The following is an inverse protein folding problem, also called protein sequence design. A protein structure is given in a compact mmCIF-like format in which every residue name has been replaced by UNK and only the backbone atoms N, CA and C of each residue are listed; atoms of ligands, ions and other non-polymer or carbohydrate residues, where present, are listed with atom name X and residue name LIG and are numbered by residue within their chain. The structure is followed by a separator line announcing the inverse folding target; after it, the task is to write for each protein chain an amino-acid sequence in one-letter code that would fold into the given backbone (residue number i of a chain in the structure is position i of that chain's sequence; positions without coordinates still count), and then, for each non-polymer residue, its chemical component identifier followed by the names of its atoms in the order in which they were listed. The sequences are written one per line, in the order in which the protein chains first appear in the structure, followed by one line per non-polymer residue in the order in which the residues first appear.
data_IF_305229309105
#
_entry.id   IF_305229309105
#
_cell.length_a   1.000
_cell.length_b   1.000
_cell.length_c   1.000
_cell.angle_alpha   90.00
_cell.angle_beta   90.00
_cell.angle_gamma   90.00
#
_symmetry.space_group_name_H-M   'P 1'
#
loop_
_entity.id
_entity.type
_entity.pdbx_description
1 polymer ?
#
# COMPACT_ATOMS: atom_id res chain seq x y z
N UNK A 1 -7.15 -8.04 -10.98
CA UNK A 1 -5.77 -8.93 -11.37
C UNK A 1 -4.96 -7.59 -12.86
N UNK A 2 -6.61 -7.63 -13.52
CA UNK A 2 -6.08 -6.64 -14.79
C UNK A 2 -5.45 -5.16 -14.72
N UNK A 3 -5.36 -4.91 -13.72
CA UNK A 3 -4.62 -3.21 -13.04
C UNK A 3 -2.68 -3.88 -13.22
N UNK A 4 -3.21 -5.39 -12.92
CA UNK A 4 -1.29 -5.63 -12.69
C UNK A 4 -0.76 -6.07 -14.23
N UNK A 5 -1.99 -6.06 -15.05
CA UNK A 5 -1.36 -6.37 -16.56
C UNK A 5 -1.04 -4.89 -17.23
N UNK A 6 -1.34 -4.45 -16.74
CA UNK A 6 -0.91 -2.34 -17.53
C UNK A 6 0.65 -2.13 -17.26
N UNK A 7 1.47 -2.22 -18.34
CA UNK A 7 2.62 -1.68 -17.82
C UNK A 7 2.87 -0.33 -16.85
N UNK A 8 2.06 0.43 -17.11
CA UNK A 8 2.14 1.91 -16.90
C UNK A 8 1.92 1.57 -15.27
N UNK A 9 0.59 0.87 -14.57
CA UNK A 9 0.73 0.60 -12.97
C UNK A 9 1.45 0.15 -12.48
N UNK A 10 1.91 -0.98 -13.50
CA UNK A 10 3.30 -2.31 -12.73
C UNK A 10 4.67 -1.67 -12.78
N UNK A 11 4.98 -0.21 -13.14
CA UNK A 11 6.48 0.17 -13.84
C UNK A 11 6.99 0.14 -12.31
N UNK A 12 6.36 0.80 -11.87
CA UNK A 12 7.15 1.16 -10.26
C UNK A 12 6.52 0.48 -9.16
N UNK A 13 5.84 -0.62 -9.68
CA UNK A 13 5.74 -1.93 -8.10
C UNK A 13 6.55 -2.60 -8.01
N UNK A 14 7.00 -2.23 -6.30
CA UNK A 14 7.88 -3.10 -5.96
C UNK A 14 7.18 -4.73 -5.66
N UNK A 15 6.91 -5.41 -6.26
CA UNK A 15 6.50 -6.66 -6.35
C UNK A 15 7.00 -7.94 -6.85
N UNK A 16 6.73 -8.83 -6.40
CA UNK A 16 6.98 -10.52 -7.04
C UNK A 16 7.19 -10.17 -8.63
N UNK A 17 8.21 -10.20 -9.85
CA UNK A 17 7.73 -10.39 -11.00
C UNK A 17 6.63 -11.71 -11.06
N UNK A 18 6.68 -12.56 -10.50
CA UNK A 18 5.65 -13.99 -10.62
C UNK A 18 4.08 -13.32 -10.57
N UNK A 19 4.10 -12.37 -9.73
CA UNK A 19 3.02 -11.85 -8.80
C UNK A 19 1.57 -11.85 -9.71
N UNK A 20 1.92 -11.83 -10.95
CA UNK A 20 0.03 -11.71 -11.54
C UNK A 20 0.01 -13.55 -11.66
N UNK A 21 1.15 -14.69 -12.66
CA UNK A 21 0.49 -15.70 -12.64
C UNK A 21 0.16 -16.20 -11.29
N UNK A 22 0.39 -16.01 -10.31
CA UNK A 22 0.32 -16.18 -9.01
C UNK A 22 -0.75 -16.37 -8.29
N UNK A 23 -1.38 -14.75 -8.90
CA UNK A 23 -2.70 -14.53 -8.72
C UNK A 23 -3.78 -15.00 -9.46
N UNK A 24 -3.40 -15.01 -10.10
CA UNK A 24 -4.37 -15.96 -11.52
C UNK A 24 -4.23 -17.18 -11.10
N UNK A 25 -3.52 -18.44 -10.51
CA UNK A 25 -3.78 -19.25 -10.15
C UNK A 25 -4.02 -19.48 -8.40
N UNK A 26 -4.10 -18.92 -8.21
CA UNK A 26 -4.83 -18.07 -6.47
C UNK A 26 -6.55 -18.06 -7.01
N UNK A 27 -6.83 -17.28 -7.75
CA UNK A 27 -8.27 -16.95 -8.09
C UNK A 27 -8.61 -18.13 -8.69
N UNK A 28 -7.95 -19.13 -9.66
CA UNK A 28 -8.75 -20.15 -10.14
C UNK A 28 -8.81 -21.08 -9.19
N UNK A 29 -8.05 -21.35 -8.36
CA UNK A 29 -8.05 -22.55 -7.23
C UNK A 29 -8.53 -22.24 -5.91
N UNK A 30 -8.74 -21.04 -5.59
CA UNK A 30 -9.21 -20.89 -4.21
C UNK A 30 -10.61 -19.98 -4.52
N UNK A 31 -12.02 -21.05 -3.35
CA UNK A 31 -13.15 -20.39 -3.97
C UNK A 31 -13.25 -18.49 -3.06
N UNK A 32 -14.14 -17.95 -3.86
CA UNK A 32 -14.75 -16.53 -4.04
C UNK A 32 -14.82 -16.35 -2.33
N UNK A 33 -15.27 -16.59 -1.01
CA UNK A 33 -15.67 -16.76 -0.03
C UNK A 33 -14.08 -16.62 0.87
N UNK A 34 -13.11 -17.52 0.51
CA UNK A 34 -12.19 -17.84 1.06
C UNK A 34 -10.97 -16.78 0.45
N UNK A 35 -11.04 -16.06 -0.35
CA UNK A 35 -9.62 -15.06 -1.29
C UNK A 35 -9.39 -14.40 0.22
N UNK A 36 -10.80 -13.71 0.86
CA UNK A 36 -10.95 -12.66 1.73
C UNK A 36 -9.40 -12.94 2.83
N UNK A 37 -9.83 -14.25 3.30
CA UNK A 37 -8.86 -15.12 4.19
C UNK A 37 -7.50 -14.79 3.83
N UNK A 38 -7.30 -15.65 2.55
CA UNK A 38 -6.13 -15.66 1.95
C UNK A 38 -5.50 -14.37 2.23
N UNK A 39 -5.67 -13.65 1.47
CA UNK A 39 -5.36 -12.39 1.52
C UNK A 39 -4.93 -11.86 2.56
N UNK A 40 -5.31 -11.90 3.70
CA UNK A 40 -5.03 -11.30 5.13
C UNK A 40 -5.04 -12.19 6.05
N UNK A 41 -4.14 -13.38 5.31
CA UNK A 41 -3.78 -14.47 6.60
C UNK A 41 -2.37 -13.62 7.26
N UNK A 42 -1.85 -12.83 6.53
CA UNK A 42 -0.19 -12.21 7.20
C UNK A 42 0.08 -10.81 7.04
N UNK A 43 -1.15 -10.12 7.06
CA UNK A 43 -1.46 -8.81 7.15
C UNK A 43 -3.04 -8.36 6.74
N UNK A 44 -2.82 -7.19 6.04
CA UNK A 44 -4.44 -6.71 5.70
C UNK A 44 -4.24 -6.30 3.66
N UNK A 45 -5.13 -6.30 3.56
CA UNK A 45 -5.89 -5.84 2.25
C UNK A 45 -7.05 -5.40 2.35
N UNK A 46 -6.96 -4.63 1.44
CA UNK A 46 -7.65 -3.50 1.21
C UNK A 46 -8.19 -3.11 -0.39
N UNK A 47 -9.53 -3.28 -0.81
CA UNK A 47 -9.56 -2.86 -1.56
C UNK A 47 -9.84 -0.95 -1.74
N UNK A 48 -9.33 -0.10 -2.96
CA UNK A 48 -9.80 1.36 -2.78
C UNK A 48 -11.03 1.14 -3.81
N UNK A 49 -12.12 1.38 -3.45
CA UNK A 49 -13.59 1.90 -4.37
C UNK A 49 -13.86 3.30 -4.21
N UNK A 50 -14.50 3.64 -5.57
CA UNK A 50 -15.18 4.58 -5.47
C UNK A 50 -16.65 4.55 -4.83
N UNK A 51 -17.55 5.91 -4.95
CA UNK A 51 -18.32 5.91 -3.87
C UNK A 51 -19.32 5.26 -4.27
N UNK A 52 -19.59 4.98 -6.38
CA UNK A 52 -20.08 3.86 -6.78
C UNK A 52 -20.14 2.54 -6.13
N UNK A 53 -19.18 1.85 -5.98
CA UNK A 53 -18.55 0.90 -5.13
C UNK A 53 -17.44 0.13 -6.16
N UNK A 54 -17.40 0.57 -7.14
CA UNK A 54 -16.74 0.30 -7.99
C UNK A 54 -14.87 0.27 -7.37
N UNK A 55 -14.51 -1.36 -7.46
CA UNK A 55 -12.89 -1.11 -7.27
C UNK A 55 -12.27 -0.33 -8.38
N UNK A 56 -10.96 0.34 -7.85
CA UNK A 56 -9.90 0.95 -8.76
C UNK A 56 -8.53 1.12 -8.04
N UNK A 57 -8.47 0.32 -7.03
CA UNK A 57 -7.12 0.51 -6.54
C UNK A 57 -6.86 -1.05 -5.46
N UNK A 58 -6.24 -1.09 -4.73
CA UNK A 58 -5.79 -1.87 -3.33
C UNK A 58 -4.53 -0.83 -2.28
N UNK A 59 -4.72 -1.40 -0.94
CA UNK A 59 -3.85 -1.56 -0.39
C UNK A 59 -3.68 -3.12 0.20
N UNK A 60 -2.10 -3.01 0.61
CA UNK A 60 -1.39 -3.57 1.16
C UNK A 60 -0.84 -3.49 2.17
N UNK A 61 -1.07 -4.46 3.39
CA UNK A 61 -0.05 -3.87 4.94
C UNK A 61 0.57 -5.41 4.73
N UNK A 62 1.65 -5.72 5.18
CA UNK A 62 2.51 -6.54 5.38
C UNK A 62 3.53 -6.38 6.95
N UNK A 63 3.55 -7.08 7.93
CA UNK A 63 4.54 -7.51 8.66
C UNK A 63 5.98 -7.18 8.19
N UNK A 64 6.69 -5.70 8.08
CA UNK A 64 8.28 -6.28 7.70
C UNK A 64 8.56 -4.52 8.12
N UNK A 65 9.77 -4.13 8.05
CA UNK A 65 10.72 -3.32 8.39
C UNK A 65 10.63 -3.00 9.37
N UNK A 66 10.85 -4.00 10.51
CA UNK A 66 11.26 -4.20 11.98
C UNK A 66 10.23 -5.00 12.55
N UNK A 67 10.36 -5.13 14.06
CA UNK A 67 9.66 -5.22 15.16
C UNK A 67 8.16 -4.40 15.03
N UNK A 68 7.69 -5.37 15.22
CA UNK A 68 5.55 -4.37 15.01
C UNK A 68 5.96 -3.14 14.04
N UNK A 69 6.56 -3.62 12.59
CA UNK A 69 6.44 -2.78 12.03
C UNK A 69 5.63 -3.32 10.53
N UNK A 70 5.23 -2.74 9.48
CA UNK A 70 4.35 -3.07 8.40
C UNK A 70 4.99 -1.98 7.66
N UNK A 71 4.95 -3.07 6.12
CA UNK A 71 5.44 -2.57 5.13
C UNK A 71 3.81 -2.11 4.43
N UNK A 72 4.03 -0.29 3.13
CA UNK A 72 2.66 -0.40 2.98
C UNK A 72 3.10 -0.83 1.36
N UNK A 73 2.50 -1.45 0.58
CA UNK A 73 2.03 -1.38 -0.92
C UNK A 73 0.55 -0.71 -1.33
N UNK A 74 0.53 0.13 -2.05
CA UNK A 74 -0.76 0.51 -2.40
C UNK A 74 -0.44 1.00 -3.82
N UNK A 75 -1.67 0.98 -5.06
CA UNK A 75 -2.18 1.38 -6.43
C UNK A 75 -3.37 1.94 -6.15
N UNK A 76 -3.47 2.63 -7.31
CA UNK A 76 -4.95 3.03 -8.48
C UNK A 76 -4.28 2.46 -9.33
N UNK A 77 -4.96 1.73 -9.65
CA UNK A 77 -5.15 0.80 -11.20
C UNK A 77 -5.64 1.34 -12.49
N UNK A 78 -6.26 2.51 -11.66
CA UNK A 78 -7.36 3.23 -13.10
C UNK A 78 -6.82 4.53 -12.72
N UNK A 79 -5.64 4.82 -14.45
CA UNK A 79 -4.76 5.58 -14.43
C UNK A 79 -5.34 7.02 -14.65
N UNK A 80 -6.54 7.35 -14.82
CA UNK A 80 -7.58 8.24 -15.41
C UNK A 80 -7.67 8.53 -14.23
N UNK A 81 -7.60 7.93 -12.83
CA UNK A 81 -8.00 8.80 -11.95
C UNK A 81 -6.72 9.34 -10.75
N UNK A 82 -5.08 8.85 -11.59
CA UNK A 82 -4.13 9.48 -10.93
C UNK A 82 -4.44 11.04 -10.77
N UNK A 83 -3.48 11.44 -9.75
CA UNK A 83 -3.68 12.73 -9.39
C UNK A 83 -4.82 13.75 -8.74
N UNK A 84 -6.20 12.60 -8.64
CA UNK A 84 -7.23 13.06 -7.90
C UNK A 84 -6.83 12.92 -6.26
N UNK A 85 -6.13 12.44 -5.50
CA UNK A 85 -5.62 12.74 -4.43
C UNK A 85 -6.34 11.15 -3.47
N UNK A 86 -6.76 10.20 -4.60
CA UNK A 86 -7.25 9.00 -3.92
C UNK A 86 -5.85 7.65 -3.50
N UNK A 87 -4.71 7.70 -3.88
CA UNK A 87 -3.42 7.49 -3.01
C UNK A 87 -3.22 7.86 -1.96
N UNK A 88 -3.63 9.46 -1.80
CA UNK A 88 -3.00 9.92 -0.10
C UNK A 88 -4.22 9.22 0.35
N UNK A 89 -5.62 9.53 0.08
CA UNK A 89 -6.83 8.95 1.01
C UNK A 89 -6.38 7.40 1.40
N UNK A 90 -6.28 6.59 -0.09
CA UNK A 90 -5.74 5.26 0.30
C UNK A 90 -4.71 4.56 1.38
N UNK A 91 -3.58 5.70 0.99
CA UNK A 91 -2.40 5.67 2.28
C UNK A 91 -2.99 6.10 3.78
N UNK A 92 -3.84 7.33 3.81
CA UNK A 92 -4.53 7.86 5.42
C UNK A 92 -5.49 6.45 6.18
N UNK A 93 -6.14 6.13 5.13
CA UNK A 93 -6.56 4.75 5.44
C UNK A 93 -5.82 3.43 5.98
N UNK A 94 -4.78 3.32 5.46
CA UNK A 94 -4.00 2.08 5.96
C UNK A 94 -3.38 2.63 7.03
N UNK A 95 -3.07 3.88 7.31
CA UNK A 95 -2.15 4.29 8.59
C UNK A 95 -3.22 4.01 9.52
N UNK A 96 -4.42 4.74 9.53
CA UNK A 96 -5.70 4.60 10.14
C UNK A 96 -5.27 2.90 10.89
N UNK A 97 -5.31 1.91 9.84
CA UNK A 97 -5.69 0.53 10.38
C UNK A 97 -4.32 0.08 11.28
N UNK A 98 -2.98 0.42 10.64
CA UNK A 98 -1.98 0.01 11.15
C UNK A 98 -1.57 0.68 12.41
N UNK A 99 -2.04 1.79 12.72
CA UNK A 99 -1.62 2.73 14.03
C UNK A 99 -2.20 2.22 14.85
N UNK A 100 -3.95 2.51 14.77
CA UNK A 100 -4.80 2.28 15.88
C UNK A 100 -6.07 0.86 15.86
N UNK A 101 -5.89 -0.05 14.83
CA UNK A 101 -6.36 -1.36 14.76
C UNK A 101 -5.05 -2.50 14.72
N UNK A 102 -3.92 -2.04 14.16
CA UNK A 102 -3.08 -3.24 14.20
C UNK A 102 -1.69 -3.18 15.24
N UNK A 103 -2.33 -1.75 15.76
CA UNK A 103 -1.10 -1.21 17.16
C UNK A 103 0.70 -0.90 16.57
N UNK A 104 0.56 -0.66 15.44
CA UNK A 104 1.65 -0.74 14.82
C UNK A 104 2.73 0.23 15.61
N UNK A 105 3.94 -0.18 15.77
CA UNK A 105 5.00 0.96 16.16
C UNK A 105 5.63 1.64 14.90
N UNK A 106 5.67 1.48 13.69
CA UNK A 106 5.48 1.93 12.81
C UNK A 106 5.51 1.51 11.35
N UNK A 107 5.46 2.20 10.42
CA UNK A 107 5.16 2.15 8.92
C UNK A 107 6.07 1.94 7.82
N UNK A 108 6.71 1.21 6.91
CA UNK A 108 7.51 1.50 6.07
C UNK A 108 6.82 1.73 4.64
N UNK A 109 7.08 2.33 3.37
CA UNK A 109 7.32 2.65 2.20
C UNK A 109 8.39 2.37 1.59
N UNK A 110 8.83 1.52 0.60
CA UNK A 110 9.97 1.08 -0.24
C UNK A 110 9.41 1.51 -1.74
N UNK A 111 10.14 2.71 -2.19
CA UNK A 111 9.81 3.50 -3.53
C UNK A 111 11.04 3.22 -4.27
N UNK A 112 10.89 3.12 -5.98
CA UNK A 112 11.67 3.02 -6.57
C UNK A 112 11.68 4.51 -6.53
N UNK A 113 13.56 4.96 -6.88
CA UNK A 113 13.79 6.93 -7.02
C UNK A 113 12.68 7.36 -7.94
N UNK A 114 12.76 6.65 -9.07
CA UNK A 114 11.80 7.42 -10.48
C UNK A 114 10.47 7.83 -10.07
N UNK A 115 9.55 6.86 -8.94
CA UNK A 115 8.26 6.74 -9.20
C UNK A 115 7.65 8.23 -7.94
N UNK A 116 8.42 9.87 -8.54
CA UNK A 116 7.53 10.61 -7.97
C UNK A 116 6.93 10.58 -7.58
N UNK A 117 5.43 10.32 -7.82
CA UNK A 117 4.42 10.05 -7.50
C UNK A 117 3.98 9.77 -6.34
N UNK A 118 4.51 8.17 -6.22
CA UNK A 118 4.19 7.91 -4.79
C UNK A 118 5.04 8.72 -4.00
N UNK A 119 6.08 9.11 -4.24
CA UNK A 119 7.07 9.77 -2.74
C UNK A 119 6.35 11.02 -2.59
N UNK A 120 6.05 11.85 -3.49
CA UNK A 120 4.73 13.05 -2.85
C UNK A 120 3.76 12.85 -2.14
N UNK A 121 3.31 11.63 -2.48
CA UNK A 121 1.99 10.85 -1.99
C UNK A 121 2.40 10.42 -0.33
N UNK A 122 3.38 10.06 -0.26
CA UNK A 122 3.23 9.02 1.14
C UNK A 122 4.33 10.44 1.90
N UNK A 123 5.00 11.44 1.37
CA UNK A 123 5.09 12.60 2.17
C UNK A 123 4.63 13.21 2.61
N UNK A 124 3.30 13.52 2.06
CA UNK A 124 2.11 14.59 2.17
C UNK A 124 1.11 13.81 3.30
N UNK A 125 1.21 12.50 3.52
CA UNK A 125 0.70 11.84 4.35
C UNK A 125 1.53 11.61 5.23
N UNK A 126 3.11 12.24 5.57
CA UNK A 126 3.80 12.55 6.93
C UNK A 126 4.57 11.14 7.01
N UNK A 127 5.14 10.41 5.93
CA UNK A 127 6.08 9.47 6.20
C UNK A 127 7.35 10.24 5.94
N UNK A 128 8.65 10.12 6.52
CA UNK A 128 9.92 11.16 6.11
C UNK A 128 10.85 9.65 5.50
N UNK A 129 11.92 10.42 5.00
CA UNK A 129 12.77 9.46 4.30
C UNK A 129 13.77 9.27 5.45
N UNK A 130 13.96 8.03 5.32
CA UNK A 130 14.82 7.18 6.42
C UNK A 130 15.83 6.70 5.25
N UNK A 131 17.43 6.22 6.13
CA UNK A 131 18.98 5.84 5.08
C UNK A 131 18.30 4.29 4.75
N UNK A 132 18.54 4.39 3.00
CA UNK A 132 18.66 2.87 2.73
C UNK A 132 20.10 2.40 2.03
N UNK A 133 20.01 0.78 2.25
CA UNK A 133 21.22 0.46 2.05
C UNK A 133 20.79 0.08 0.27
N UNK A 134 19.96 0.14 -0.32
CA UNK A 134 19.18 -0.72 -1.15
C UNK A 134 18.75 0.60 -2.51
N UNK A 135 18.34 0.05 -3.73
CA UNK A 135 18.15 0.33 -5.22
C UNK A 135 16.84 1.40 -4.43
N UNK A 136 15.59 0.82 -3.53
CA UNK A 136 14.74 1.41 -3.07
C UNK A 136 14.72 2.38 -2.06
N UNK A 137 13.95 3.60 -2.23
CA UNK A 137 14.42 4.54 -1.22
C UNK A 137 13.34 3.80 -0.03
N UNK A 138 13.53 4.31 1.46
CA UNK A 138 12.76 4.06 2.33
C UNK A 138 12.24 5.04 3.12
N UNK A 139 11.13 5.09 3.04
CA UNK A 139 9.91 6.49 3.96
C UNK A 139 9.28 5.36 5.06
N UNK A 140 10.07 6.26 6.20
CA UNK A 140 9.06 5.90 7.35
C UNK A 140 8.10 6.82 7.96
N UNK A 141 7.21 6.32 9.24
CA UNK A 141 6.43 6.88 10.15
C UNK A 141 5.94 6.19 11.26
N UNK A 142 6.90 7.05 12.39
CA UNK A 142 6.38 6.07 13.53
C UNK A 142 5.05 6.49 13.92
N UNK A 143 4.88 5.82 14.78
CA UNK A 143 3.24 6.06 15.53
C UNK A 143 3.16 7.21 16.37
N UNK A 144 4.26 7.62 16.49
CA UNK A 144 3.96 8.68 17.71
C UNK A 144 3.92 9.92 16.72
N UNK A 145 4.99 9.95 15.45
CA UNK A 145 4.43 11.19 14.98
C UNK A 145 3.21 11.13 14.01
N UNK A 146 2.44 10.06 13.72
CA UNK A 146 0.77 9.92 13.46
C UNK A 146 0.05 10.40 14.58
N UNK A 147 -0.06 10.13 15.85
CA UNK A 147 -0.49 10.81 16.73
C UNK A 147 -0.52 12.19 17.17
N UNK A 148 0.25 12.73 17.02
CA UNK A 148 1.29 14.08 16.77
C UNK A 148 0.28 14.60 16.08
N UNK A 149 0.49 14.52 14.27
CA UNK A 149 -0.42 14.78 13.21
C UNK A 149 -2.11 15.34 13.34
N UNK A 150 -2.08 13.60 14.42
CA UNK A 150 -3.52 13.65 14.68
C UNK A 150 -4.21 14.57 15.53
N UNK A 151 -3.74 15.31 16.70
CA UNK A 151 -3.42 16.09 17.69
C UNK A 151 -3.15 17.67 16.96
N UNK A 152 -2.96 17.87 15.64
CA UNK A 152 -2.24 19.29 15.15
C UNK A 152 -3.27 19.51 14.20
N UNK A 153 -4.41 18.16 13.70
CA UNK A 153 -5.32 18.42 12.42
C UNK A 153 -6.89 18.91 13.10
#
# INVERSE_FOLDING_TARGET
ICWMESPNVIKYLNEDPNIVPRLKRLNASTPEPMQSYHFNRLGRFFMVCRKDGEGVGFVRLMPGGGRNAYEIVYVIGEESLWGQGLGESAVRCAQAQAFLELRAERMVAKIMPQNRRSIRCVCACGFESAETGGELLRFEMTSAAYFQRLREA
#
